data_IF_328663738214
#
_entry.id   IF_328663738214
#
_cell.length_a   1.000
_cell.length_b   1.000
_cell.length_c   1.000
_cell.angle_alpha   90.00
_cell.angle_beta   90.00
_cell.angle_gamma   90.00
#
_symmetry.space_group_name_H-M   'P 1'
#
loop_
_entity.id
_entity.type
_entity.pdbx_description
1 polymer ?
#
# COMPACT_ATOMS: atom_id res chain seq x y z
N UNK A 1 11.78 -26.11 -7.56
CA UNK A 1 10.73 -25.24 -6.40
C UNK A 1 11.32 -25.60 -5.54
N UNK A 2 12.11 -26.42 -4.72
CA UNK A 2 11.81 -26.23 -3.29
C UNK A 2 13.04 -25.49 -2.82
N UNK A 3 13.96 -25.16 -3.78
CA UNK A 3 15.50 -24.92 -3.69
C UNK A 3 15.16 -23.01 -3.55
N UNK A 4 14.74 -22.87 -4.38
CA UNK A 4 13.51 -21.36 -4.23
C UNK A 4 13.09 -21.46 -2.77
N UNK A 5 11.95 -21.93 -2.21
CA UNK A 5 11.29 -21.59 -1.33
C UNK A 5 12.24 -21.59 -0.15
N UNK A 6 13.30 -22.65 -0.18
CA UNK A 6 14.38 -22.36 0.96
C UNK A 6 15.34 -21.19 0.92
N UNK A 7 15.54 -20.76 -0.08
CA UNK A 7 16.11 -19.22 -0.39
C UNK A 7 15.17 -18.33 -0.28
N UNK A 8 14.28 -17.86 -0.13
CA UNK A 8 13.32 -16.91 0.20
C UNK A 8 13.50 -17.07 1.48
N UNK A 9 13.09 -18.53 2.46
CA UNK A 9 12.90 -18.46 3.83
C UNK A 9 14.24 -17.80 4.38
N UNK A 10 15.38 -18.12 4.30
CA UNK A 10 16.37 -17.94 4.35
C UNK A 10 16.82 -16.20 4.31
N UNK A 11 16.36 -15.84 3.28
CA UNK A 11 16.51 -14.47 3.08
C UNK A 11 15.22 -13.54 4.03
N UNK A 12 14.14 -14.21 3.72
CA UNK A 12 13.05 -13.47 4.65
C UNK A 12 13.66 -13.51 6.50
N UNK A 13 14.04 -14.16 7.27
CA UNK A 13 14.45 -14.44 8.24
C UNK A 13 15.66 -13.59 8.20
N UNK A 14 16.78 -13.59 7.48
CA UNK A 14 17.60 -12.63 7.81
C UNK A 14 18.15 -11.56 7.43
N UNK A 15 17.03 -10.81 6.87
CA UNK A 15 16.28 -9.47 5.90
C UNK A 15 15.82 -8.74 6.40
N UNK A 16 14.80 -9.32 6.29
CA UNK A 16 13.13 -9.16 6.20
C UNK A 16 12.02 -8.96 7.59
N UNK A 17 12.79 -10.34 8.49
CA UNK A 17 12.02 -10.17 9.51
C UNK A 17 12.79 -9.51 10.83
N UNK A 18 13.78 -9.06 10.84
CA UNK A 18 14.59 -7.82 11.56
C UNK A 18 13.93 -6.68 11.49
N UNK A 19 13.76 -6.47 10.11
CA UNK A 19 13.41 -5.18 9.25
C UNK A 19 11.40 -4.93 10.01
N UNK A 20 10.73 -6.03 9.84
CA UNK A 20 9.62 -5.88 10.17
C UNK A 20 9.78 -6.10 12.26
N UNK A 21 10.41 -6.55 12.52
CA UNK A 21 10.67 -6.56 14.50
C UNK A 21 10.79 -4.73 14.78
N UNK A 22 11.72 -4.72 14.13
CA UNK A 22 11.75 -2.97 14.14
C UNK A 22 10.69 -2.41 14.44
N UNK A 23 10.10 -2.33 13.38
CA UNK A 23 9.51 -1.57 12.77
C UNK A 23 7.77 -2.42 13.66
N UNK A 24 7.84 -3.04 13.96
CA UNK A 24 6.58 -3.64 15.21
C UNK A 24 6.98 -3.28 16.25
N UNK A 25 8.18 -2.75 16.68
CA UNK A 25 8.90 -2.25 18.44
C UNK A 25 8.35 -0.73 18.19
N UNK A 26 8.30 -0.26 17.18
CA UNK A 26 8.24 1.14 16.77
C UNK A 26 6.95 1.47 16.71
N UNK A 27 5.68 0.86 16.43
CA UNK A 27 4.65 0.71 16.02
C UNK A 27 4.15 0.31 17.65
N UNK A 28 4.45 -0.62 18.01
CA UNK A 28 4.64 -0.74 19.63
C UNK A 28 4.58 0.50 20.61
N UNK A 29 5.52 0.76 20.18
CA UNK A 29 5.85 2.56 20.91
C UNK A 29 5.14 3.55 20.66
N UNK A 30 4.42 3.28 19.82
CA UNK A 30 3.59 4.76 19.05
C UNK A 30 2.20 4.16 19.98
N UNK A 31 1.69 3.44 19.85
CA UNK A 31 0.68 2.76 20.81
C UNK A 31 0.85 2.73 21.72
N UNK A 32 1.57 2.78 22.71
CA UNK A 32 1.61 2.82 24.23
C UNK A 32 2.00 4.56 24.57
N UNK A 33 2.58 4.72 23.71
CA UNK A 33 2.14 6.38 24.06
C UNK A 33 1.26 6.91 23.52
N UNK A 34 0.37 6.60 22.59
CA UNK A 34 -1.71 6.94 22.44
C UNK A 34 -2.14 6.62 23.70
N UNK A 35 -2.05 5.33 24.11
CA UNK A 35 -2.89 4.69 25.02
C UNK A 35 -2.37 5.76 26.31
N UNK A 36 -1.01 5.91 26.92
CA UNK A 36 -1.19 6.51 27.69
C UNK A 36 -1.18 8.49 27.83
N UNK A 37 -1.04 8.82 26.44
CA UNK A 37 -1.84 9.80 26.12
C UNK A 37 -3.07 10.11 26.55
N UNK A 38 -4.10 9.20 25.91
CA UNK A 38 -5.37 8.84 26.02
C UNK A 38 -5.83 8.91 27.52
N UNK A 39 -5.13 7.98 28.19
CA UNK A 39 -5.00 8.19 29.74
C UNK A 39 -5.16 8.73 30.60
N UNK A 40 -3.83 10.11 30.34
CA UNK A 40 -3.64 11.34 30.68
C UNK A 40 -5.07 12.45 30.21
N UNK A 41 -5.53 12.33 28.78
CA UNK A 41 -6.65 13.20 28.81
C UNK A 41 -7.86 12.66 29.25
N UNK A 42 -7.85 11.79 29.60
CA UNK A 42 -9.23 10.85 30.75
C UNK A 42 -9.42 11.65 31.76
N UNK A 43 -8.09 11.98 32.80
CA UNK A 43 -7.33 12.08 34.12
C UNK A 43 -7.74 13.75 34.04
N UNK A 44 -7.50 14.82 32.64
CA UNK A 44 -8.06 15.82 32.91
C UNK A 44 -9.12 16.25 32.89
N UNK A 45 -9.86 15.35 32.43
CA UNK A 45 -11.65 15.18 31.88
C UNK A 45 -12.17 15.00 33.37
N UNK A 46 -11.68 13.71 34.28
CA UNK A 46 -12.25 13.52 35.65
C UNK A 46 -11.49 14.69 36.30
N UNK A 47 -10.35 15.44 36.20
CA UNK A 47 -10.43 16.16 36.82
C UNK A 47 -10.89 17.65 36.73
N UNK A 48 -11.06 18.04 35.43
CA UNK A 48 -12.34 18.94 35.42
C UNK A 48 -13.75 18.81 36.03
N UNK A 49 -14.56 17.19 36.08
CA UNK A 49 -15.97 17.51 36.46
C UNK A 49 -15.75 17.23 38.13
N UNK A 50 -14.16 17.46 38.59
CA UNK A 50 -14.22 17.27 40.15
C UNK A 50 -13.87 18.71 40.63
N UNK A 51 -13.30 19.80 40.12
CA UNK A 51 -12.64 20.79 40.50
C UNK A 51 -13.74 21.84 39.83
N UNK A 52 -14.56 21.87 38.86
CA UNK A 52 -15.50 22.60 38.17
C UNK A 52 -14.61 23.88 37.65
N UNK A 53 -13.87 23.91 37.05
CA UNK A 53 -12.97 25.40 37.07
C UNK A 53 -12.53 25.44 36.13
N UNK A 54 -13.49 25.85 34.35
CA UNK A 54 -13.62 25.80 33.22
C UNK A 54 -12.58 25.97 32.81
N UNK A 55 -11.63 26.99 32.96
CA UNK A 55 -10.00 27.99 33.22
C UNK A 55 -8.99 27.04 33.13
N UNK A 56 -9.07 26.32 34.16
CA UNK A 56 -7.68 25.76 34.03
C UNK A 56 -7.50 24.14 33.22
N UNK A 57 -8.84 24.09 33.00
CA UNK A 57 -9.36 22.71 32.70
C UNK A 57 -8.75 23.19 30.78
N UNK A 58 -9.35 24.57 30.49
CA UNK A 58 -9.31 24.56 29.18
C UNK A 58 -7.41 25.20 28.77
N UNK A 59 -6.67 25.70 29.62
CA UNK A 59 -5.06 25.75 29.88
C UNK A 59 -4.81 24.30 29.62
N UNK A 60 -5.38 23.03 30.28
CA UNK A 60 -4.52 21.63 30.38
C UNK A 60 -4.92 21.35 29.10
N UNK A 61 -5.90 21.62 28.46
CA UNK A 61 -6.59 20.87 26.89
C UNK A 61 -5.57 21.02 26.07
N UNK A 62 -5.10 22.23 25.74
CA UNK A 62 -4.48 23.15 24.65
C UNK A 62 -3.28 21.85 24.63
N UNK A 63 -1.89 21.65 25.45
CA UNK A 63 -0.97 21.13 25.54
C UNK A 63 -1.02 20.05 24.83
N UNK A 64 -1.92 19.12 25.41
CA UNK A 64 -2.40 17.95 26.16
C UNK A 64 -2.91 17.56 24.35
N UNK A 65 -3.63 18.32 23.50
CA UNK A 65 -4.37 18.14 22.34
C UNK A 65 -3.06 18.25 21.52
N UNK A 66 -2.64 19.77 21.43
CA UNK A 66 -1.40 19.59 20.30
C UNK A 66 -0.69 18.63 20.80
N UNK A 67 -0.50 17.90 21.64
CA UNK A 67 0.63 16.54 22.10
C UNK A 67 0.28 15.63 21.61
N UNK A 68 -1.12 15.14 21.36
CA UNK A 68 -2.05 14.38 20.61
C UNK A 68 -2.27 14.50 19.24
N UNK A 69 -2.29 15.38 18.46
CA UNK A 69 -2.21 16.01 17.04
C UNK A 69 -0.49 15.36 17.03
N UNK A 70 0.65 15.92 17.47
CA UNK A 70 1.63 15.54 16.65
C UNK A 70 1.71 13.98 17.03
N UNK A 71 1.61 13.45 17.90
CA UNK A 71 1.47 11.67 17.95
C UNK A 71 0.72 11.23 16.56
N UNK A 72 -0.04 11.54 16.41
CA UNK A 72 -1.63 11.11 15.05
C UNK A 72 -0.55 10.96 14.03
N UNK A 73 0.23 13.12 13.68
CA UNK A 73 0.66 13.12 12.51
C UNK A 73 2.21 11.66 12.22
N UNK A 74 2.59 11.56 13.61
CA UNK A 74 3.81 10.85 13.13
C UNK A 74 3.31 9.33 12.97
N UNK A 75 2.24 8.92 13.64
CA UNK A 75 1.55 7.56 13.04
C UNK A 75 1.18 7.61 11.40
N UNK A 76 0.33 8.66 11.11
CA UNK A 76 0.54 8.74 9.88
C UNK A 76 2.01 8.58 8.93
N UNK A 77 2.57 9.04 9.74
CA UNK A 77 4.06 9.17 8.45
C UNK A 77 4.79 7.94 8.85
N UNK A 78 4.56 6.92 9.66
CA UNK A 78 5.17 5.89 9.77
C UNK A 78 4.45 5.11 8.95
N UNK A 79 3.06 4.94 8.91
CA UNK A 79 2.45 4.46 7.80
C UNK A 79 2.77 4.73 6.12
N UNK A 80 3.03 5.85 6.21
CA UNK A 80 3.68 6.20 4.22
C UNK A 80 4.74 5.68 3.97
N UNK A 81 5.67 5.31 4.88
CA UNK A 81 7.25 4.79 4.92
C UNK A 81 7.02 3.64 5.00
N UNK A 82 6.10 2.54 5.61
CA UNK A 82 6.61 0.93 5.83
C UNK A 82 6.11 0.42 4.45
N UNK A 83 5.16 0.62 3.83
CA UNK A 83 4.71 0.45 2.25
C UNK A 83 5.97 0.18 1.51
N UNK A 84 6.24 1.59 1.37
CA UNK A 84 7.66 1.48 0.39
C UNK A 84 8.52 0.89 0.48
N UNK A 85 9.44 0.97 1.99
CA UNK A 85 10.16 0.05 2.84
C UNK A 85 10.35 -1.15 2.64
N UNK A 86 9.34 -1.59 2.76
CA UNK A 86 8.91 -3.69 2.82
C UNK A 86 9.18 -4.01 1.01
N UNK A 87 8.33 -2.91 0.26
CA UNK A 87 7.98 -3.53 -1.17
C UNK A 87 9.17 -3.37 -1.30
N UNK A 88 10.00 -1.92 -1.72
CA UNK A 88 11.65 -2.17 -1.75
C UNK A 88 12.15 -3.04 -1.52
N UNK A 89 12.70 -3.63 -0.28
CA UNK A 89 13.14 -4.76 -0.22
C UNK A 89 12.79 -5.95 -0.15
N UNK A 90 11.43 -6.23 -0.93
CA UNK A 90 10.81 -7.21 -1.58
C UNK A 90 11.42 -7.58 -2.88
N UNK A 91 11.17 -6.32 -3.73
CA UNK A 91 11.63 -6.48 -5.05
C UNK A 91 13.22 -6.92 -5.15
N UNK A 92 14.29 -5.81 -4.43
CA UNK A 92 15.79 -6.07 -4.21
C UNK A 92 15.58 -7.45 -4.21
N UNK A 93 15.23 -8.51 -3.57
CA UNK A 93 15.29 -9.95 -3.23
C UNK A 93 14.88 -10.86 -4.62
N UNK A 94 13.63 -10.10 -5.72
CA UNK A 94 13.41 -10.67 -6.53
C UNK A 94 14.35 -10.36 -7.79
N UNK A 95 14.78 -9.21 -7.61
CA UNK A 95 15.99 -8.48 -8.49
C UNK A 95 17.10 -9.56 -8.72
N UNK A 96 17.51 -10.24 -7.49
CA UNK A 96 18.48 -10.95 -7.28
C UNK A 96 18.32 -12.40 -8.34
N UNK A 97 17.06 -12.12 -8.86
CA UNK A 97 16.81 -13.43 -9.64
C UNK A 97 17.68 -12.45 -11.05
N UNK A 98 18.12 -13.76 -12.44
CA UNK A 98 18.83 -13.11 -13.51
C UNK A 98 17.39 -12.83 -14.71
N UNK A 99 16.23 -13.27 -14.31
CA UNK A 99 15.26 -13.19 -15.34
C UNK A 99 14.56 -11.91 -15.12
N UNK A 100 14.72 -11.23 -13.98
CA UNK A 100 13.89 -9.96 -13.40
C UNK A 100 14.66 -8.89 -13.26
N UNK A 101 13.90 -7.61 -13.45
CA UNK A 101 14.91 -6.44 -12.96
C UNK A 101 13.42 -5.16 -13.16
N UNK A 102 13.98 -4.46 -11.91
CA UNK A 102 12.76 -3.36 -11.56
C UNK A 102 13.01 -2.23 -11.70
N UNK A 103 12.23 -1.44 -12.53
CA UNK A 103 12.30 -0.27 -12.90
C UNK A 103 11.72 0.85 -11.82
N UNK A 104 11.14 0.34 -11.00
CA UNK A 104 10.37 1.30 -9.68
C UNK A 104 9.40 0.99 -9.29
N UNK A 105 9.27 1.17 -8.07
CA UNK A 105 7.43 0.97 -7.29
C UNK A 105 7.43 2.41 -6.83
N UNK A 106 6.38 2.36 -7.22
CA UNK A 106 5.50 4.02 -6.56
C UNK A 106 4.04 3.28 -5.73
N UNK A 107 4.33 3.41 -4.16
CA UNK A 107 3.28 3.03 -3.39
C UNK A 107 1.70 4.08 -4.40
N UNK A 108 1.84 4.85 -4.45
CA UNK A 108 0.24 5.38 -4.86
C UNK A 108 0.14 5.53 -6.35
N UNK A 109 1.10 5.00 -7.26
CA UNK A 109 1.22 5.16 -8.64
C UNK A 109 0.25 3.65 -9.22
N UNK A 110 -0.67 3.68 -10.22
CA UNK A 110 -1.27 2.85 -11.19
C UNK A 110 -1.30 2.99 -12.04
N UNK A 111 -1.97 1.87 -12.70
CA UNK A 111 -1.75 2.05 -13.82
C UNK A 111 -3.63 2.61 -14.35
N UNK A 112 -3.13 3.63 -15.49
CA UNK A 112 -4.23 4.44 -15.83
C UNK A 112 -5.57 3.29 -15.83
N UNK A 113 -6.73 4.22 -16.11
CA UNK A 113 -7.80 3.32 -16.44
C UNK A 113 -8.55 3.24 -17.90
N UNK A 114 -7.65 4.27 -18.90
CA UNK A 114 -7.36 3.62 -20.02
C UNK A 114 -6.75 2.54 -20.37
N UNK A 115 -5.47 2.12 -20.07
CA UNK A 115 -4.64 0.98 -20.05
C UNK A 115 -5.52 0.05 -19.73
N UNK A 116 -6.32 -0.18 -18.43
CA UNK A 116 -7.01 -0.94 -17.72
C UNK A 116 -7.88 -1.42 -18.72
N UNK A 117 -9.07 -0.30 -19.70
CA UNK A 117 -9.93 -0.41 -20.91
C UNK A 117 -9.08 -1.11 -22.01
N UNK A 118 -8.07 -0.68 -22.16
CA UNK A 118 -7.65 -1.13 -23.52
C UNK A 118 -7.25 -2.85 -23.73
N UNK A 119 -7.37 -3.29 -22.26
CA UNK A 119 -7.11 -5.05 -21.89
C UNK A 119 -8.34 -5.80 -22.63
N UNK A 120 -9.45 -5.18 -23.25
CA UNK A 120 -10.55 -5.43 -23.55
C UNK A 120 -11.10 -6.64 -22.92
N UNK A 121 -10.51 -6.79 -21.36
CA UNK A 121 -11.34 -7.83 -20.67
C UNK A 121 -12.41 -7.09 -19.96
N UNK A 122 -12.16 -6.22 -19.85
CA UNK A 122 -13.21 -5.24 -18.96
C UNK A 122 -14.19 -4.09 -19.61
N UNK A 123 -15.10 -3.68 -19.42
CA UNK A 123 -16.01 -2.61 -20.50
C UNK A 123 -16.10 -1.39 -19.97
N UNK A 124 -15.94 -1.15 -18.79
CA UNK A 124 -16.46 0.33 -17.73
C UNK A 124 -15.74 0.04 -16.81
N UNK A 125 -15.48 1.70 -15.78
CA UNK A 125 -14.79 1.42 -14.86
C UNK A 125 -15.16 3.20 -14.05
N UNK A 126 -16.69 2.61 -13.51
CA UNK A 126 -17.62 4.09 -13.15
C UNK A 126 -16.28 4.15 -11.69
N UNK A 127 -16.12 3.24 -11.00
CA UNK A 127 -15.51 3.70 -9.84
C UNK A 127 -14.01 2.97 -9.95
N UNK A 128 -12.28 4.24 -10.35
CA UNK A 128 -11.57 3.65 -10.09
C UNK A 128 -10.56 3.64 -8.94
N UNK A 129 -9.93 2.98 -8.05
CA UNK A 129 -9.04 2.99 -7.19
C UNK A 129 -8.01 2.14 -7.67
N UNK A 130 -6.42 2.28 -7.47
CA UNK A 130 -5.12 2.00 -7.44
C UNK A 130 -4.44 2.10 -6.60
N UNK A 131 -3.66 1.33 -5.84
CA UNK A 131 -1.94 1.63 -5.67
C UNK A 131 -1.17 0.25 -5.66
N UNK A 132 -0.31 0.51 -5.45
CA UNK A 132 1.32 0.02 -5.25
C UNK A 132 1.70 -0.38 -7.00
N UNK A 133 1.84 0.95 -7.72
CA UNK A 133 2.64 0.23 -8.65
C UNK A 133 3.74 -0.24 -9.16
N UNK A 134 3.98 -1.71 -9.31
CA UNK A 134 5.56 -1.82 -9.71
C UNK A 134 6.01 -1.60 -11.42
N UNK A 135 7.05 -1.40 -11.64
CA UNK A 135 7.35 -1.70 -13.25
C UNK A 135 8.88 -2.35 -12.97
N UNK A 136 8.82 -3.09 -14.14
CA UNK A 136 10.30 -3.64 -14.52
C UNK A 136 9.77 -4.58 -15.70
N UNK A 137 10.86 -5.53 -15.71
CA UNK A 137 11.01 -5.89 -16.95
C UNK A 137 11.51 -7.66 -16.33
N UNK A 138 10.78 -8.92 -17.31
CA UNK A 138 10.84 -9.97 -17.15
C UNK A 138 11.86 -10.30 -18.57
N UNK A 139 12.93 -10.80 -18.26
CA UNK A 139 14.08 -10.64 -19.63
C UNK A 139 14.25 -9.64 -21.20
N UNK A 140 13.08 -10.04 -21.96
CA UNK A 140 12.98 -8.92 -23.00
C UNK A 140 11.62 -8.46 -22.57
N UNK A 141 10.83 -8.61 -21.76
CA UNK A 141 8.94 -8.79 -21.55
C UNK A 141 8.97 -7.48 -20.99
N UNK A 142 8.71 -6.05 -20.65
CA UNK A 142 8.73 -5.32 -19.74
C UNK A 142 7.03 -5.54 -19.25
N UNK A 143 6.94 -4.95 -18.35
CA UNK A 143 5.63 -5.46 -17.10
C UNK A 143 5.60 -4.23 -16.51
N UNK A 144 4.13 -3.63 -15.79
CA UNK A 144 3.46 -3.09 -15.15
C UNK A 144 2.23 -3.97 -14.41
N UNK A 145 2.47 -3.99 -13.28
CA UNK A 145 1.34 -4.19 -12.22
C UNK A 145 1.00 -3.00 -10.77
N UNK A 146 -0.27 -3.44 -10.52
CA UNK A 146 -0.73 -2.61 -9.62
C UNK A 146 -1.82 -3.75 -8.94
N UNK A 147 -2.14 -2.80 -7.47
CA UNK A 147 -3.27 -3.37 -7.09
C UNK A 147 -4.36 -2.43 -7.17
N UNK A 148 -5.44 -2.93 -8.10
CA UNK A 148 -6.90 -2.32 -8.68
C UNK A 148 -7.89 -2.69 -7.91
N UNK A 149 -8.93 -1.73 -7.74
CA UNK A 149 -10.08 -2.13 -7.19
C UNK A 149 -10.70 -1.62 -8.00
N UNK A 150 -11.91 -2.05 -8.95
CA UNK A 150 -12.87 -1.42 -10.02
C UNK A 150 -14.55 -1.83 -9.79
N UNK A 151 -15.29 -1.10 -9.77
CA UNK A 151 -16.53 -1.06 -9.46
C UNK A 151 -17.20 -0.23 -10.45
N UNK A 152 -18.42 -0.97 -11.07
CA UNK A 152 -19.16 -0.63 -12.33
C UNK A 152 -20.47 -0.63 -11.51
N UNK A 153 -21.03 0.60 -12.29
CA UNK A 153 -22.83 1.30 -11.71
C UNK A 153 -23.45 -0.15 -12.66
N UNK A 154 -24.11 -0.91 -12.14
CA UNK A 154 -25.36 -1.62 -12.05
C UNK A 154 -26.71 -0.71 -12.40
N UNK A 155 -27.37 -0.48 -13.88
CA UNK A 155 -28.34 -0.06 -13.83
C UNK A 155 -29.42 -0.65 -13.13
N UNK A 156 -29.25 -2.18 -13.39
CA UNK A 156 -30.60 -3.30 -12.92
C UNK A 156 -30.41 -2.48 -11.27
N UNK A 157 -29.60 -2.81 -10.77
CA UNK A 157 -29.31 -3.07 -9.33
C UNK A 157 -29.36 -1.26 -8.37
N UNK A 158 -29.34 -0.34 -9.75
CA UNK A 158 -28.65 0.91 -9.24
C UNK A 158 -27.61 1.33 -8.26
N UNK A 159 -26.66 0.22 -7.97
CA UNK A 159 -25.40 0.63 -7.18
C UNK A 159 -24.13 -0.07 -7.75
N UNK A 160 -23.05 0.44 -7.36
CA UNK A 160 -22.08 -0.33 -7.89
C UNK A 160 -21.74 -1.12 -7.29
N UNK A 161 -21.42 -2.35 -8.17
CA UNK A 161 -21.08 -3.53 -8.16
C UNK A 161 -19.22 -3.90 -8.38
N UNK A 162 -18.96 -4.87 -7.66
CA UNK A 162 -17.09 -4.83 -7.76
C UNK A 162 -16.92 -5.81 -9.38
N UNK A 163 -16.37 -5.23 -9.69
CA UNK A 163 -15.88 -5.75 -11.13
C UNK A 163 -14.61 -6.79 -10.97
N UNK A 164 -13.82 -5.96 -10.13
CA UNK A 164 -12.35 -6.14 -10.40
C UNK A 164 -11.86 -6.09 -9.18
N UNK A 165 -11.21 -6.92 -8.24
CA UNK A 165 -10.20 -6.65 -6.77
C UNK A 165 -9.34 -7.57 -7.02
N UNK A 166 -8.00 -7.03 -6.88
CA UNK A 166 -6.64 -7.70 -6.84
C UNK A 166 -5.91 -7.31 -7.42
N UNK A 167 -4.73 -7.90 -7.93
CA UNK A 167 -3.29 -7.43 -8.98
C UNK A 167 -3.31 -7.57 -10.60
N UNK A 168 -3.62 -6.82 -10.98
CA UNK A 168 -3.42 -6.42 -12.21
C UNK A 168 -2.21 -6.10 -12.60
N UNK A 169 -1.80 -7.36 -13.81
CA UNK A 169 -0.70 -7.35 -15.00
C UNK A 169 -0.93 -7.31 -15.84
N UNK A 170 0.07 -6.31 -16.66
CA UNK A 170 0.15 -5.94 -18.12
C UNK A 170 1.50 -6.11 -18.34
N UNK A 171 1.56 -6.84 -19.20
CA UNK A 171 3.09 -6.99 -20.05
C UNK A 171 2.84 -6.96 -21.84
N UNK A 172 4.20 -5.90 -22.07
CA UNK A 172 3.66 -6.04 -23.55
C UNK A 172 4.84 -6.94 -24.23
N UNK A 173 3.82 -7.92 -25.23
CA UNK A 173 5.28 -9.36 -25.51
C UNK A 173 5.41 -8.73 -26.74
N UNK A 174 6.88 -8.11 -27.14
CA UNK A 174 6.98 -7.64 -28.45
C UNK A 174 7.88 -8.78 -29.02
N UNK A 175 7.21 -9.42 -29.83
CA UNK A 175 8.03 -10.38 -30.79
C UNK A 175 8.35 -9.91 -32.23
N UNK A 176 9.51 -9.78 -32.48
CA UNK A 176 9.86 -9.24 -33.77
C UNK A 176 9.60 -10.20 -35.05
N UNK A 177 9.94 -11.61 -34.65
CA UNK A 177 9.37 -12.64 -35.71
C UNK A 177 7.92 -13.21 -36.41
N UNK A 178 6.78 -11.89 -35.97
CA UNK A 178 5.84 -12.13 -35.68
C UNK A 178 5.45 -10.95 -37.22
N UNK A 179 5.71 -11.72 -38.04
CA UNK A 179 5.30 -11.25 -40.07
C UNK A 179 4.16 -11.77 -39.64
N UNK A 180 2.63 -11.25 -39.15
CA UNK A 180 1.16 -11.38 -39.25
C UNK A 180 0.55 -10.82 -40.74
N UNK A 181 0.29 -11.38 -41.46
CA UNK A 181 -0.06 -11.17 -42.89
C UNK A 181 -1.65 -11.41 -42.19
N UNK A 182 -2.53 -10.50 -42.48
CA UNK A 182 -3.98 -10.64 -42.60
C UNK A 182 -4.31 -11.26 -43.91
N UNK A 183 -4.57 -12.73 -43.59
CA UNK A 183 -5.20 -13.48 -44.80
C UNK A 183 -6.27 -13.05 -45.15
N UNK A 184 -6.62 -11.63 -45.55
CA UNK A 184 -8.21 -11.18 -46.29
C UNK A 184 -8.60 -12.54 -47.02
N UNK A 185 -9.57 -12.92 -46.19
CA UNK A 185 -10.87 -13.55 -47.39
C UNK A 185 -11.39 -12.88 -48.18
#
# INVERSE_FOLDING_TARGET
>A
MQSAYHNFRLFYNQSIHPELLNLEQRRRRLMRLLLLSGLMLAAVVVLQVYLSIFAVTLALLIPVGLWITYLVFKIQVFFKEFKPRIVALLLDFIDNDVNFTFDGYEAKGFIPPEKFLESRIFTTCDDYFGEDLIRGQVRETPFEACELRVREFSEVRSRLDLVFSGIFLMADYQRWDMHGMVLGL
#
